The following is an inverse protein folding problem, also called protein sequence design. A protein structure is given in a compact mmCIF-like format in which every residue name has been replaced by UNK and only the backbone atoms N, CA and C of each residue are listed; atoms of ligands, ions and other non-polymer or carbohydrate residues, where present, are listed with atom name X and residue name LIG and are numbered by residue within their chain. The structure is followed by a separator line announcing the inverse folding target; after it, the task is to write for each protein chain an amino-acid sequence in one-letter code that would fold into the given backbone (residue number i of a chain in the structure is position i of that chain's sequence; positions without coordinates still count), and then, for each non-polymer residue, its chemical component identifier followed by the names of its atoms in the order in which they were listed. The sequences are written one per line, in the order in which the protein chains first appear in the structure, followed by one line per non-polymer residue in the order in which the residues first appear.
data_IF_300592167511
#
_entry.id   IF_300592167511
#
_cell.length_a   1.000
_cell.length_b   1.000
_cell.length_c   1.000
_cell.angle_alpha   90.00
_cell.angle_beta   90.00
_cell.angle_gamma   90.00
#
_symmetry.space_group_name_H-M   'P 1'
#
loop_
_entity.id
_entity.type
_entity.pdbx_description
1 polymer ?
#
# COMPACT_ATOMS: atom_id res chain seq x y z
N UNK A 1 0.23 -15.68 -6.02
CA UNK A 1 0.30 -13.89 -5.76
C UNK A 1 1.65 -13.64 -6.75
N UNK A 2 0.78 -12.68 -8.13
CA UNK A 2 2.15 -12.66 -9.05
C UNK A 2 2.62 -10.98 -8.60
N UNK A 3 4.27 -10.53 -8.45
CA UNK A 3 4.23 -8.92 -8.40
C UNK A 3 4.73 -8.55 -9.92
N UNK A 4 4.41 -7.11 -9.76
CA UNK A 4 4.62 -6.56 -10.95
C UNK A 4 5.46 -6.80 -12.12
N UNK A 5 7.10 -6.74 -11.24
CA UNK A 5 8.23 -7.40 -11.76
C UNK A 5 8.31 -9.24 -12.94
N UNK A 6 7.32 -9.64 -12.01
CA UNK A 6 7.42 -11.09 -12.57
C UNK A 6 6.47 -10.96 -14.05
N UNK A 7 5.64 -10.37 -13.62
CA UNK A 7 4.41 -9.74 -15.17
C UNK A 7 5.31 -8.96 -16.15
N UNK A 8 6.26 -8.64 -16.17
CA UNK A 8 6.73 -7.31 -17.27
C UNK A 8 8.24 -8.40 -17.31
N UNK A 9 8.66 -9.21 -16.98
CA UNK A 9 10.04 -9.85 -16.88
C UNK A 9 9.35 -11.34 -17.76
N UNK A 10 8.12 -11.78 -17.76
CA UNK A 10 7.82 -12.60 -18.94
C UNK A 10 7.47 -12.29 -20.14
N UNK A 11 7.56 -11.25 -20.54
CA UNK A 11 7.63 -10.89 -21.51
C UNK A 11 8.26 -9.91 -22.20
N UNK A 12 9.92 -9.88 -21.45
CA UNK A 12 10.86 -9.15 -21.68
C UNK A 12 10.94 -7.83 -22.29
N UNK A 13 10.28 -7.19 -21.24
CA UNK A 13 10.32 -5.66 -21.75
C UNK A 13 11.18 -4.98 -20.52
N UNK A 14 12.01 -4.03 -20.70
CA UNK A 14 12.94 -2.88 -20.03
C UNK A 14 11.66 -2.04 -19.69
N UNK A 15 11.61 -1.46 -18.55
CA UNK A 15 10.47 -0.65 -18.47
C UNK A 15 10.95 0.24 -17.28
N UNK A 16 11.28 1.61 -17.71
CA UNK A 16 11.97 2.74 -17.05
C UNK A 16 10.87 3.37 -15.75
N UNK A 17 11.14 3.98 -14.94
CA UNK A 17 10.29 4.45 -14.06
C UNK A 17 8.93 5.39 -14.04
N UNK A 18 9.92 6.09 -15.28
CA UNK A 18 8.20 6.93 -15.79
C UNK A 18 7.25 6.00 -16.20
N UNK A 19 7.32 5.01 -17.32
CA UNK A 19 6.48 4.24 -17.94
C UNK A 19 6.12 2.99 -16.61
N UNK A 20 7.04 2.97 -15.57
CA UNK A 20 6.62 2.54 -14.73
C UNK A 20 4.97 2.48 -13.88
N UNK A 21 5.41 4.00 -13.48
CA UNK A 21 4.72 5.29 -12.73
C UNK A 21 3.21 5.40 -13.93
N UNK A 22 2.97 5.74 -14.71
CA UNK A 22 2.09 5.81 -15.97
C UNK A 22 1.05 4.43 -15.69
N UNK A 23 2.22 3.01 -16.06
CA UNK A 23 1.72 1.32 -15.57
C UNK A 23 0.53 1.69 -14.69
N UNK A 24 0.95 2.04 -13.14
CA UNK A 24 0.55 2.22 -11.82
C UNK A 24 -0.53 2.69 -12.04
N UNK A 25 -0.50 4.04 -12.52
CA UNK A 25 -1.47 5.33 -12.40
C UNK A 25 -2.27 4.54 -13.03
N UNK A 26 -2.81 3.82 -14.67
CA UNK A 26 -2.97 3.27 -15.67
C UNK A 26 -4.05 2.49 -14.72
N UNK A 27 -3.35 1.58 -14.26
CA UNK A 27 -4.19 -0.11 -13.47
C UNK A 27 -4.82 0.12 -12.20
N UNK A 28 -4.43 1.74 -11.93
CA UNK A 28 -5.67 1.49 -10.46
C UNK A 28 -6.65 2.67 -10.65
N UNK A 29 -6.48 3.42 -12.26
CA UNK A 29 -7.52 3.95 -12.45
C UNK A 29 -8.57 3.06 -12.82
N UNK A 30 -8.07 1.94 -13.52
CA UNK A 30 -9.02 1.04 -14.29
C UNK A 30 -9.72 0.24 -13.19
N UNK A 31 -9.12 0.10 -11.72
CA UNK A 31 -9.70 -0.35 -10.66
C UNK A 31 -10.34 0.43 -10.48
N UNK A 32 -10.66 1.82 -10.26
CA UNK A 32 -11.65 2.78 -9.58
C UNK A 32 -12.78 3.02 -10.66
N UNK A 33 -12.57 2.79 -11.55
CA UNK A 33 -14.15 2.88 -12.54
C UNK A 33 -14.51 1.46 -12.26
N UNK A 34 -14.02 0.33 -11.82
CA UNK A 34 -15.16 -0.85 -11.83
C UNK A 34 -16.16 -0.28 -10.55
N UNK A 35 -15.61 1.22 -9.50
CA UNK A 35 -16.28 1.33 -7.94
C UNK A 35 -16.59 2.65 -8.57
N UNK A 36 -17.88 2.82 -8.65
CA UNK A 36 -18.64 3.61 -9.04
C UNK A 36 -18.64 4.87 -7.75
N UNK A 37 -18.97 4.45 -6.34
CA UNK A 37 -18.43 5.31 -5.38
C UNK A 37 -17.26 6.07 -4.99
N UNK A 38 -16.25 5.09 -5.47
CA UNK A 38 -14.66 5.59 -5.26
C UNK A 38 -14.09 6.55 -6.25
N UNK A 39 -15.02 6.38 -7.81
CA UNK A 39 -14.12 7.34 -8.93
C UNK A 39 -14.57 8.79 -8.24
N UNK A 40 -15.03 9.41 -7.60
CA UNK A 40 -15.29 10.64 -6.66
C UNK A 40 -13.49 10.55 -5.97
N UNK A 41 -12.98 9.80 -5.67
CA UNK A 41 -11.68 10.13 -5.03
C UNK A 41 -10.61 9.64 -5.94
N UNK A 42 -10.82 9.57 -7.41
CA UNK A 42 -9.66 9.40 -7.93
C UNK A 42 -8.57 10.44 -7.56
N UNK A 43 -8.77 11.57 -8.05
CA UNK A 43 -7.89 12.58 -7.83
C UNK A 43 -6.77 12.88 -6.62
N UNK A 44 -7.67 12.88 -5.82
CA UNK A 44 -6.65 13.11 -4.02
C UNK A 44 -5.99 11.64 -3.99
N UNK A 45 -6.18 10.24 -4.78
CA UNK A 45 -5.62 9.19 -4.41
C UNK A 45 -4.39 9.20 -5.37
N UNK A 46 -4.44 9.69 -6.79
CA UNK A 46 -3.46 9.89 -7.88
C UNK A 46 -1.95 10.74 -6.88
N UNK A 47 -2.62 12.02 -6.43
CA UNK A 47 -1.72 12.93 -5.62
C UNK A 47 -1.01 12.15 -4.72
N UNK A 48 -1.45 10.88 -3.83
CA UNK A 48 -0.49 10.33 -3.51
C UNK A 48 0.03 9.22 -4.06
N UNK A 49 -0.06 8.58 -5.00
CA UNK A 49 -0.03 7.30 -5.75
C UNK A 49 1.37 7.86 -6.33
N UNK A 50 1.34 8.97 -7.14
CA UNK A 50 2.68 9.43 -8.40
C UNK A 50 3.84 9.35 -7.06
N UNK A 51 3.80 10.41 -6.24
CA UNK A 51 5.13 10.21 -5.44
C UNK A 51 5.66 9.04 -5.17
N UNK A 52 4.35 7.73 -4.71
CA UNK A 52 4.72 6.23 -3.91
C UNK A 52 5.36 5.89 -5.15
N UNK A 53 4.99 5.87 -6.02
CA UNK A 53 5.68 5.55 -7.81
C UNK A 53 6.75 5.26 -7.59
N UNK A 54 7.46 6.73 -7.50
CA UNK A 54 8.26 7.23 -8.23
C UNK A 54 9.52 6.96 -6.68
N UNK A 55 8.90 7.21 -5.58
CA UNK A 55 9.85 6.32 -4.40
C UNK A 55 9.98 5.06 -4.45
N UNK A 56 9.59 4.11 -5.56
CA UNK A 56 9.50 3.11 -5.28
C UNK A 56 9.03 2.15 -3.83
N UNK A 57 7.72 3.22 -3.36
CA UNK A 57 7.22 2.71 -2.15
C UNK A 57 5.94 2.28 -2.42
N UNK A 58 5.49 1.37 -3.54
CA UNK A 58 4.46 1.12 -3.83
C UNK A 58 4.38 -0.20 -4.28
N UNK A 59 3.52 -1.27 -4.06
CA UNK A 59 3.12 -2.26 -4.07
C UNK A 59 2.35 -3.09 -5.37
N UNK A 60 2.38 -3.36 -6.44
CA UNK A 60 1.16 -3.87 -6.93
C UNK A 60 0.98 -5.84 -6.73
N UNK A 61 -0.38 -5.14 -7.08
CA UNK A 61 -0.95 -7.27 -6.67
C UNK A 61 -1.38 -7.80 -7.58
N UNK A 62 -1.15 -8.78 -8.48
CA UNK A 62 -2.35 -9.47 -9.04
C UNK A 62 -2.55 -11.04 -8.82
N UNK A 63 -3.53 -11.41 -9.01
CA UNK A 63 -3.80 -13.12 -8.78
C UNK A 63 -3.00 -13.97 -9.29
N UNK A 64 -3.62 -15.21 -9.82
CA UNK A 64 -3.09 -16.36 -10.20
C UNK A 64 -3.07 -16.56 -11.78
N UNK A 65 -4.31 -15.47 -12.48
CA UNK A 65 -4.41 -15.35 -13.65
C UNK A 65 -3.77 -13.98 -14.34
N UNK A 66 -3.29 -13.52 -13.65
CA UNK A 66 -2.37 -11.90 -13.86
C UNK A 66 -3.48 -10.83 -13.71
N UNK A 67 -4.63 -11.04 -13.06
CA UNK A 67 -5.88 -9.76 -13.04
C UNK A 67 -4.94 -9.26 -11.99
N UNK A 68 -5.07 -7.80 -12.37
CA UNK A 68 -5.16 -6.52 -11.28
C UNK A 68 -5.63 -6.81 -10.05
N UNK A 69 -5.71 -6.99 -8.85
CA UNK A 69 -6.63 -7.14 -7.24
C UNK A 69 -5.92 -5.80 -6.84
N UNK A 70 -5.05 -5.27 -7.15
CA UNK A 70 -4.55 -3.96 -5.93
C UNK A 70 -3.84 -3.51 -5.74
N UNK A 71 -3.29 -2.51 -5.08
CA UNK A 71 -2.20 -2.09 -4.64
C UNK A 71 -2.13 -1.72 -2.90
N UNK A 72 -0.43 -2.00 -2.58
CA UNK A 72 -0.15 -1.13 -1.21
C UNK A 72 0.40 0.06 -1.54
N UNK A 73 0.48 1.37 -0.95
CA UNK A 73 1.78 2.41 -0.96
C UNK A 73 1.96 2.74 0.14
N UNK A 74 3.26 2.95 0.84
CA UNK A 74 3.82 3.41 1.89
C UNK A 74 4.69 4.79 2.24
N UNK A 75 5.43 4.62 3.02
CA UNK A 75 6.14 5.75 3.31
C UNK A 75 7.14 5.42 4.58
N UNK A 76 8.71 6.09 5.06
CA UNK A 76 8.86 6.02 6.20
C UNK A 76 9.28 7.10 6.48
N UNK A 77 8.90 7.60 7.60
CA UNK A 77 8.89 8.96 8.09
C UNK A 77 9.65 9.43 9.54
N UNK A 78 10.18 10.41 9.32
CA UNK A 78 10.73 11.13 10.63
C UNK A 78 9.84 11.15 11.63
N UNK A 79 9.96 11.55 12.84
CA UNK A 79 9.31 11.72 13.73
C UNK A 79 8.59 13.17 13.81
N UNK A 80 9.49 14.52 13.28
CA UNK A 80 8.92 15.61 12.57
C UNK A 80 7.64 15.19 11.82
N UNK A 81 8.21 14.59 10.52
CA UNK A 81 7.08 14.69 9.41
C UNK A 81 5.75 13.50 9.97
N UNK A 82 6.25 12.57 10.84
CA UNK A 82 5.23 12.09 11.55
C UNK A 82 4.29 12.89 12.38
N UNK A 83 4.78 13.84 13.79
CA UNK A 83 4.30 14.91 14.68
C UNK A 83 3.65 15.70 13.14
N UNK A 84 3.76 16.35 12.05
CA UNK A 84 3.01 17.14 10.99
C UNK A 84 1.76 16.26 10.27
N UNK A 85 1.75 14.78 9.73
CA UNK A 85 1.34 14.85 9.55
C UNK A 85 -0.32 14.33 10.38
N UNK A 86 -0.17 13.74 11.58
CA UNK A 86 -1.03 13.48 12.37
C UNK A 86 -1.85 15.34 13.14
N UNK A 87 -0.79 16.62 13.05
CA UNK A 87 -1.48 17.48 13.39
C UNK A 87 -2.59 18.45 12.27
N UNK A 88 -2.32 17.86 10.79
CA UNK A 88 -2.81 18.81 10.02
C UNK A 88 -3.24 18.02 8.78
N UNK A 89 -4.40 17.35 8.77
CA UNK A 89 -5.30 16.79 7.56
C UNK A 89 -5.88 18.03 6.55
N UNK A 90 -5.57 17.84 5.15
CA UNK A 90 -5.08 16.99 4.52
C UNK A 90 -3.70 17.18 4.47
N UNK A 91 -2.61 16.01 4.81
CA UNK A 91 -1.55 15.82 4.63
C UNK A 91 -1.23 15.03 3.18
N UNK A 92 -0.41 15.87 2.52
CA UNK A 92 0.33 15.33 1.15
C UNK A 92 1.97 15.13 0.95
N UNK A 93 1.75 14.31 1.24
CA UNK A 93 3.83 13.86 1.68
C UNK A 93 4.71 13.67 -0.03
N UNK A 94 5.22 14.99 0.29
CA UNK A 94 6.17 15.26 -1.07
C UNK A 94 7.06 13.86 -1.04
N UNK A 95 8.12 14.07 -1.90
CA UNK A 95 8.96 12.75 -2.09
C UNK A 95 10.30 12.59 -1.28
N UNK A 96 10.56 13.67 -0.70
CA UNK A 96 11.78 13.41 0.34
C UNK A 96 11.23 12.96 1.61
N UNK A 97 10.02 13.83 2.31
CA UNK A 97 9.33 13.45 3.04
C UNK A 97 8.93 12.18 3.52
N UNK A 98 8.83 10.99 2.48
CA UNK A 98 7.99 9.85 2.52
C UNK A 98 9.60 8.89 2.82
N UNK A 99 10.11 9.31 2.52
CA UNK A 99 11.95 8.73 2.58
C UNK A 99 12.83 9.25 4.20
N UNK A 100 11.56 10.36 4.58
CA UNK A 100 12.83 10.96 6.08
C UNK A 100 13.29 10.50 7.47
N UNK A 101 12.17 8.97 7.43
CA UNK A 101 12.65 8.46 8.55
C UNK A 101 12.86 6.94 8.32
N UNK A 102 12.40 5.99 9.51
CA UNK A 102 12.37 5.18 10.04
C UNK A 102 10.87 4.78 10.58
N UNK A 103 10.26 5.23 10.50
CA UNK A 103 8.88 4.77 11.20
C UNK A 103 8.41 4.74 9.54
N UNK A 104 7.72 3.16 9.62
CA UNK A 104 6.46 3.22 8.57
C UNK A 104 5.17 3.19 9.11
N UNK A 105 4.94 3.41 7.30
CA UNK A 105 3.44 4.04 7.46
C UNK A 105 2.98 3.67 6.32
N UNK A 106 1.42 2.73 6.01
CA UNK A 106 0.92 2.28 5.30
C UNK A 106 -0.08 3.98 5.07
N UNK A 107 0.11 4.41 3.46
CA UNK A 107 -0.57 5.26 3.29
C UNK A 107 -1.93 5.28 2.67
N UNK A 108 -1.63 4.27 1.59
CA UNK A 108 -2.59 3.50 0.58
C UNK A 108 -3.24 2.26 1.04
N UNK A 109 -4.52 1.60 1.10
CA UNK A 109 -4.59 0.37 1.12
C UNK A 109 -5.81 -0.26 -0.28
N UNK A 110 -5.56 -0.55 -1.26
CA UNK A 110 -6.54 -0.92 -1.92
C UNK A 110 -6.34 -2.34 -2.75
N UNK A 111 -7.53 -3.17 -2.04
CA UNK A 111 -7.10 -4.19 -2.31
C UNK A 111 -8.75 -4.88 -2.82
N UNK A 112 -8.90 -5.92 -3.79
CA UNK A 112 -10.39 -6.15 -4.12
C UNK A 112 -11.31 -7.44 -3.09
N UNK A 113 -11.84 -6.95 -2.60
CA UNK A 113 -12.70 -7.91 -1.59
C UNK A 113 -12.04 -9.45 -1.95
N UNK A 114 -12.03 -10.45 -1.05
CA UNK A 114 -11.29 -11.90 -0.76
C UNK A 114 -10.01 -11.87 -0.88
N UNK A 115 -9.32 -10.85 -1.44
CA UNK A 115 -7.89 -11.12 -1.44
C UNK A 115 -6.98 -10.47 -0.05
N UNK A 116 -7.56 -9.80 0.51
CA UNK A 116 -6.72 -8.76 1.40
C UNK A 116 -6.31 -10.12 2.43
N UNK A 117 -7.20 -10.81 3.23
CA UNK A 117 -6.07 -11.84 3.68
C UNK A 117 -4.57 -12.63 3.20
N UNK A 118 -4.40 -13.23 2.06
CA UNK A 118 -2.97 -12.78 1.14
C UNK A 118 -2.50 -11.89 1.19
N UNK A 119 -2.83 -10.58 1.17
CA UNK A 119 -2.11 -9.80 0.72
C UNK A 119 -1.46 -8.93 2.88
N UNK A 120 -2.50 -9.34 3.27
CA UNK A 120 -2.14 -9.03 5.09
C UNK A 120 -0.53 -9.98 5.26
N UNK A 121 -1.06 -11.28 4.67
CA UNK A 121 0.12 -12.52 4.74
C UNK A 121 1.60 -11.95 4.12
N UNK A 122 1.37 -11.52 2.85
CA UNK A 122 2.77 -11.02 2.27
C UNK A 122 2.88 -9.90 2.67
N UNK A 123 2.54 -8.93 3.17
CA UNK A 123 3.06 -7.64 3.81
C UNK A 123 3.57 -8.07 4.61
N UNK A 124 3.19 -8.94 5.91
CA UNK A 124 3.90 -9.52 7.24
C UNK A 124 4.99 -10.36 7.04
N UNK A 125 4.89 -11.03 6.02
CA UNK A 125 6.43 -12.33 5.65
C UNK A 125 7.20 -11.82 5.09
N UNK A 126 6.95 -10.50 3.78
CA UNK A 126 7.80 -10.31 2.87
C UNK A 126 8.18 -8.62 2.43
N UNK A 127 7.13 -8.26 2.92
CA UNK A 127 7.13 -6.65 2.22
C UNK A 127 7.74 -6.07 3.30
N UNK A 128 7.09 -6.25 4.27
CA UNK A 128 7.68 -5.44 5.48
C UNK A 128 8.31 -6.46 6.63
N UNK A 129 8.93 -7.71 6.43
CA UNK A 129 9.45 -8.85 7.22
C UNK A 129 10.21 -7.60 8.22
N UNK A 130 11.05 -6.91 7.76
CA UNK A 130 12.13 -6.20 8.79
C UNK A 130 11.32 -5.15 9.59
N UNK A 131 9.64 -4.56 9.35
CA UNK A 131 9.39 -3.61 10.34
C UNK A 131 9.08 -4.17 11.83
N UNK A 132 9.57 -3.64 12.55
CA UNK A 132 8.74 -4.35 13.88
C UNK A 132 7.12 -3.34 13.97
N UNK A 133 7.39 -2.80 13.58
CA UNK A 133 5.86 -1.80 13.54
C UNK A 133 5.64 -1.45 12.21
N UNK A 134 4.03 -0.71 12.02
CA UNK A 134 3.33 -0.59 11.25
C UNK A 134 2.23 0.45 11.87
N UNK A 135 2.30 1.49 11.07
CA UNK A 135 1.54 2.71 11.16
C UNK A 135 0.57 3.11 10.15
N UNK A 136 -0.68 3.20 10.59
CA UNK A 136 -1.77 3.60 9.49
C UNK A 136 -3.17 4.13 10.12
N UNK A 137 -3.99 5.25 9.28
CA UNK A 137 -4.79 5.70 9.32
C UNK A 137 -6.61 4.56 9.14
N UNK A 138 -7.08 4.54 10.32
CA UNK A 138 -8.53 4.22 9.82
C UNK A 138 -9.59 4.88 10.26
N UNK A 139 -10.53 5.37 9.14
CA UNK A 139 -11.45 5.95 9.66
C UNK A 139 -12.91 5.27 10.27
N UNK A 140 -13.57 6.02 11.16
CA UNK A 140 -14.41 5.35 12.16
C UNK A 140 -15.66 6.20 12.01
N UNK A 141 -16.80 6.12 11.13
CA UNK A 141 -17.43 7.70 10.90
C UNK A 141 -16.66 9.53 10.25
N UNK A 142 -16.98 9.63 11.15
CA UNK A 142 -16.07 11.36 10.58
C UNK A 142 -14.53 11.77 11.05
N UNK A 143 -14.38 10.25 11.97
CA UNK A 143 -12.89 10.74 13.06
C UNK A 143 -12.02 9.53 12.10
N UNK A 144 -10.63 10.39 11.78
CA UNK A 144 -9.35 9.71 11.31
C UNK A 144 -8.59 9.00 12.85
N UNK A 145 -8.29 7.87 13.08
CA UNK A 145 -7.64 7.22 14.17
C UNK A 145 -6.18 6.95 13.77
N UNK A 146 -5.41 7.12 13.90
CA UNK A 146 -3.84 6.51 13.69
C UNK A 146 -3.57 5.29 14.68
N UNK A 147 -3.36 4.42 14.04
CA UNK A 147 -3.31 3.14 14.11
C UNK A 147 -1.74 2.68 14.13
N UNK A 148 -1.22 2.34 14.91
CA UNK A 148 0.19 1.59 15.09
C UNK A 148 -0.18 0.36 15.97
N UNK A 149 0.44 -0.55 15.25
CA UNK A 149 0.39 -2.25 15.64
C UNK A 149 1.95 -2.84 15.41
N UNK A 150 2.48 -3.55 16.37
CA UNK A 150 3.97 -3.92 16.35
C UNK A 150 3.75 -5.40 16.04
N UNK A 151 4.73 -5.79 15.08
CA UNK A 151 4.71 -7.14 15.18
C UNK A 151 4.86 -8.37 16.23
N UNK A 152 4.99 -8.19 17.85
CA UNK A 152 4.70 -8.75 18.73
C UNK A 152 3.40 -8.55 19.40
N UNK A 153 2.55 -7.60 18.78
CA UNK A 153 1.53 -7.54 19.31
C UNK A 153 0.39 -8.69 19.04
N UNK A 154 -0.50 -8.59 19.62
CA UNK A 154 -1.49 -9.28 19.71
C UNK A 154 -2.77 -9.33 18.88
N UNK A 155 -2.44 -8.04 17.38
CA UNK A 155 -3.63 -7.42 17.08
C UNK A 155 -3.64 -7.73 15.89
N UNK A 156 -4.70 -8.15 15.60
CA UNK A 156 -5.17 -8.97 13.92
C UNK A 156 -4.49 -8.40 12.89
N UNK A 157 -3.44 -7.01 12.38
CA UNK A 157 -3.34 -7.05 11.46
C UNK A 157 -1.50 -7.79 10.96
N UNK A 158 -1.58 -8.35 11.78
CA UNK A 158 0.12 -9.24 11.73
C UNK A 158 -0.37 -10.88 12.04
N UNK A 159 -1.44 -10.90 13.15
CA UNK A 159 -2.36 -11.95 13.40
C UNK A 159 -3.56 -12.73 12.51
N UNK A 160 -2.83 -13.31 11.51
CA UNK A 160 -3.73 -13.88 10.34
C UNK A 160 -3.63 -15.33 11.45
N UNK A 161 -4.66 -16.00 11.71
CA UNK A 161 -4.98 -17.06 12.60
C UNK A 161 -3.84 -17.81 11.66
N UNK A 162 -2.71 -18.57 12.47
CA UNK A 162 -2.38 -19.69 11.61
C UNK A 162 -3.42 -20.87 11.38
N UNK A 163 -4.10 -21.07 10.09
CA UNK A 163 -4.40 -22.21 9.81
C UNK A 163 -3.74 -22.90 10.24
N UNK A 164 -3.99 -24.30 11.08
CA UNK A 164 -3.45 -25.27 11.50
C UNK A 164 -3.23 -26.31 9.74
N UNK A 165 -2.49 -26.64 9.14
CA UNK A 165 -2.24 -27.69 8.19
C UNK A 165 -3.07 -28.57 8.37
N UNK A 166 -3.95 -28.92 7.87
CA UNK A 166 -4.62 -30.39 7.76
C UNK A 166 -4.00 -31.05 7.46
N UNK A 167 -4.11 -32.28 8.23
CA UNK A 167 -2.81 -33.34 8.06
C UNK A 167 -3.51 -34.30 6.81
#
# INVERSE_FOLDING_TARGET
MYSFETIVGINGMSIDAEQKCAIIVGLVAQLMATQPDRCKRLAPMLHGLVPAARANQIKLYFDRFGVFIGYIAWATLSAETEHKMLAAPPFELSGAERTSGTSLWVTDFHIAAGHVPAVLEDMRDRLFADADQVTYFRFKGRRRIAKRIGRHGRHAFFATAARPALP
#
